data_IF_016942214409
#
_entry.id   IF_016942214409
#
_cell.length_a   1.000
_cell.length_b   1.000
_cell.length_c   1.000
_cell.angle_alpha   90.00
_cell.angle_beta   90.00
_cell.angle_gamma   90.00
#
_symmetry.space_group_name_H-M   'P 1'
#
loop_
_entity.id
_entity.type
_entity.pdbx_description
1 polymer ?
#
# COMPACT_ATOMS: atom_id res chain seq x y z
N UNK A 1 -9.61 13.06 -14.68
CA UNK A 1 -8.23 11.98 -13.96
C UNK A 1 -8.24 12.70 -12.58
N UNK A 2 -8.23 11.39 -11.57
CA UNK A 2 -7.90 11.43 -10.37
C UNK A 2 -6.17 11.60 -10.53
N UNK A 3 -6.33 12.85 -9.32
CA UNK A 3 -4.82 13.36 -8.98
C UNK A 3 -4.75 12.67 -7.95
N UNK A 4 -3.01 12.59 -7.46
CA UNK A 4 -2.23 11.80 -6.65
C UNK A 4 -2.93 12.57 -5.28
N UNK A 5 -3.20 12.19 -4.39
CA UNK A 5 -3.75 13.06 -3.29
C UNK A 5 -2.20 13.55 -2.68
N UNK A 6 -1.60 12.50 -2.45
CA UNK A 6 0.26 13.51 -1.65
C UNK A 6 0.33 14.70 -2.53
N UNK A 7 0.08 14.69 -3.80
CA UNK A 7 0.54 15.69 -4.87
C UNK A 7 -0.06 17.03 -4.44
N UNK A 8 -1.40 16.87 -4.67
CA UNK A 8 -2.07 17.63 -4.03
C UNK A 8 -2.28 17.91 -2.85
N UNK A 9 -2.07 17.03 -1.85
CA UNK A 9 -1.84 18.19 -0.39
C UNK A 9 -0.72 19.01 -0.30
N UNK A 10 0.58 18.41 -1.24
CA UNK A 10 2.00 19.18 -1.10
C UNK A 10 1.48 20.32 -1.58
N UNK A 11 0.51 20.19 -2.84
CA UNK A 11 0.42 22.11 -3.51
C UNK A 11 -0.27 22.89 -2.80
N UNK A 12 -1.97 21.92 -1.92
CA UNK A 12 -2.52 22.85 -0.91
C UNK A 12 -1.40 23.42 -0.09
N UNK A 13 -0.72 23.00 0.54
CA UNK A 13 0.42 23.32 1.30
C UNK A 13 1.17 24.08 1.20
N UNK A 14 1.67 24.28 0.07
CA UNK A 14 2.43 25.36 -0.61
C UNK A 14 1.67 26.55 -1.00
N UNK A 15 0.31 26.57 -1.41
CA UNK A 15 -0.26 27.68 -1.40
C UNK A 15 -0.91 28.21 0.26
N UNK A 16 -1.23 27.78 1.49
CA UNK A 16 -1.50 28.29 2.26
C UNK A 16 0.21 28.78 2.80
N UNK A 17 1.41 28.08 3.27
CA UNK A 17 2.76 28.59 3.07
C UNK A 17 2.69 29.95 2.10
N UNK A 18 2.83 30.12 0.95
CA UNK A 18 2.64 31.41 0.13
C UNK A 18 1.55 32.22 0.65
N UNK A 19 1.03 31.73 1.28
CA UNK A 19 0.19 32.95 1.89
C UNK A 19 0.03 33.40 3.12
N UNK A 20 0.55 33.38 3.79
CA UNK A 20 1.01 33.15 4.95
C UNK A 20 0.08 33.12 6.04
N UNK A 21 -0.77 31.88 6.22
CA UNK A 21 -2.12 31.75 6.53
C UNK A 21 -1.83 30.41 7.88
N UNK A 22 -0.72 30.19 7.96
CA UNK A 22 0.41 29.37 8.97
C UNK A 22 0.42 29.98 10.74
N UNK A 23 0.44 31.72 10.06
CA UNK A 23 0.53 32.20 10.93
C UNK A 23 -0.65 31.94 11.98
N UNK A 24 -2.07 31.50 11.56
CA UNK A 24 -3.46 31.82 12.27
C UNK A 24 -4.05 30.59 12.91
N UNK A 25 -2.56 29.16 12.94
CA UNK A 25 -2.66 27.98 13.58
C UNK A 25 -2.42 28.22 15.24
N UNK A 26 -1.55 29.43 14.94
CA UNK A 26 -1.21 29.72 17.01
C UNK A 26 -2.35 30.46 17.17
N UNK A 27 -3.17 30.80 16.42
CA UNK A 27 -4.45 31.56 17.15
C UNK A 27 -5.74 30.52 17.18
N UNK A 28 -5.58 29.38 16.94
CA UNK A 28 -6.89 27.83 17.09
C UNK A 28 -6.68 27.61 18.72
N UNK A 29 -7.59 26.55 18.57
CA UNK A 29 -7.91 25.82 19.83
C UNK A 29 -6.44 24.72 19.87
N UNK A 30 -5.79 24.19 20.71
CA UNK A 30 -5.04 23.11 21.06
C UNK A 30 -5.24 21.82 20.47
N UNK A 31 -6.77 21.67 20.10
CA UNK A 31 -6.97 20.46 18.89
C UNK A 31 -6.44 20.72 17.71
N UNK A 32 -6.88 21.67 17.19
CA UNK A 32 -6.83 22.11 15.56
C UNK A 32 -5.12 22.26 15.64
N UNK A 33 -4.38 23.01 16.29
CA UNK A 33 -2.91 22.88 16.33
C UNK A 33 -2.42 21.94 16.31
N UNK A 34 -2.74 20.68 17.29
CA UNK A 34 -2.25 19.35 17.29
C UNK A 34 -2.28 18.30 15.80
N UNK A 35 -3.97 18.36 15.07
CA UNK A 35 -4.13 17.84 14.01
C UNK A 35 -3.69 18.28 12.95
N UNK A 36 -3.41 19.70 12.99
CA UNK A 36 -2.39 20.65 12.10
C UNK A 36 -1.21 20.03 11.61
N UNK A 37 -0.45 19.78 12.97
CA UNK A 37 1.25 19.26 12.88
C UNK A 37 0.70 17.63 12.44
N UNK A 38 -0.21 16.77 12.72
CA UNK A 38 -0.09 15.50 12.53
C UNK A 38 -0.22 15.84 11.02
N UNK A 39 -1.09 17.07 10.71
CA UNK A 39 -1.73 16.46 9.19
C UNK A 39 -0.25 16.87 8.20
N UNK A 40 0.75 17.86 8.57
CA UNK A 40 1.75 18.88 8.13
C UNK A 40 3.24 17.86 8.01
N UNK A 41 2.61 16.60 9.42
CA UNK A 41 3.99 15.92 9.40
C UNK A 41 3.73 14.57 8.05
N UNK A 42 2.49 13.88 8.33
CA UNK A 42 2.19 13.16 7.18
C UNK A 42 2.37 13.37 5.71
N UNK A 43 2.30 14.72 5.33
CA UNK A 43 1.68 15.64 4.13
C UNK A 43 3.67 15.56 4.03
N UNK A 44 4.39 15.61 4.56
CA UNK A 44 5.98 16.09 4.64
C UNK A 44 6.67 14.36 4.20
N UNK A 45 6.38 13.68 5.28
CA UNK A 45 6.62 12.07 5.26
C UNK A 45 6.32 11.38 4.06
N UNK A 46 4.75 11.95 3.14
CA UNK A 46 4.19 10.99 2.52
C UNK A 46 5.19 11.70 1.30
N UNK A 47 4.88 12.85 1.32
CA UNK A 47 5.90 13.74 -0.20
C UNK A 47 7.28 13.39 -0.30
N UNK A 48 8.30 13.09 0.56
CA UNK A 48 9.16 12.76 0.82
C UNK A 48 9.48 11.41 -0.09
N UNK A 49 9.08 10.30 0.63
CA UNK A 49 8.70 8.82 0.15
C UNK A 49 8.36 8.78 -0.92
N UNK A 50 7.26 9.70 -1.81
CA UNK A 50 6.69 9.68 -3.13
C UNK A 50 7.44 10.04 -4.07
N UNK A 51 8.53 10.94 -3.83
CA UNK A 51 9.73 11.48 -4.39
C UNK A 51 11.14 10.67 -4.31
N UNK A 52 11.51 10.03 -3.48
CA UNK A 52 12.83 8.94 -3.45
C UNK A 52 12.04 7.85 -3.98
N UNK A 53 10.57 7.20 -3.94
CA UNK A 53 10.05 6.39 -4.65
C UNK A 53 10.09 6.45 -6.49
N UNK A 54 9.62 7.67 -6.95
CA UNK A 54 9.85 7.91 -8.31
C UNK A 54 11.10 8.16 -8.77
N UNK A 55 12.36 8.51 -7.81
CA UNK A 55 13.57 8.75 -7.97
C UNK A 55 14.48 7.31 -8.50
N UNK A 56 13.83 6.06 -7.63
CA UNK A 56 14.13 4.98 -7.49
C UNK A 56 14.24 4.53 -8.93
N UNK A 57 12.72 5.10 -10.13
CA UNK A 57 12.12 4.14 -10.80
C UNK A 57 11.38 3.33 -10.95
N UNK A 58 10.33 3.94 -9.10
CA UNK A 58 9.49 2.77 -8.96
C UNK A 58 8.04 3.51 -9.24
N UNK A 59 8.09 4.52 -9.25
CA UNK A 59 6.55 4.90 -9.90
C UNK A 59 6.32 5.04 -11.29
N UNK A 60 5.17 4.30 -11.91
CA UNK A 60 4.64 4.86 -13.22
C UNK A 60 4.97 4.17 -14.64
N UNK A 61 5.79 3.56 -14.83
CA UNK A 61 5.63 2.74 -15.91
C UNK A 61 5.20 0.93 -16.16
N UNK A 62 4.92 0.70 -14.90
CA UNK A 62 4.31 -0.91 -15.43
C UNK A 62 3.49 -1.91 -15.96
N UNK A 63 3.43 -1.99 -16.74
CA UNK A 63 2.42 -2.85 -17.81
C UNK A 63 1.79 -3.46 -17.25
N UNK A 64 0.38 -4.14 -17.21
CA UNK A 64 -0.31 -4.50 -16.64
C UNK A 64 -0.75 -5.92 -16.96
N UNK A 65 0.74 -5.94 -18.24
CA UNK A 65 0.47 -7.52 -18.96
C UNK A 65 2.01 -7.57 -17.97
N UNK A 66 1.89 -8.89 -17.66
CA UNK A 66 2.79 -9.94 -16.52
C UNK A 66 3.90 -9.89 -17.62
N UNK A 67 3.38 -10.50 -18.42
CA UNK A 67 4.24 -11.09 -19.78
C UNK A 67 5.27 -9.95 -20.45
N UNK A 68 4.80 -8.67 -20.26
CA UNK A 68 5.43 -7.64 -21.16
C UNK A 68 6.64 -7.48 -20.90
N UNK A 69 7.69 -7.67 -22.29
CA UNK A 69 9.22 -7.74 -21.93
C UNK A 69 9.88 -6.64 -21.63
N UNK A 70 8.96 -5.03 -21.97
CA UNK A 70 9.16 -3.43 -21.17
C UNK A 70 8.50 -3.32 -19.79
N UNK A 71 8.06 -4.68 -19.15
CA UNK A 71 7.41 -4.24 -17.83
C UNK A 71 7.02 -3.58 -17.47
N UNK A 72 8.90 -3.27 -16.68
CA UNK A 72 9.39 -2.33 -15.69
C UNK A 72 10.80 -1.43 -16.24
N UNK A 73 10.52 -0.65 -17.00
CA UNK A 73 11.81 -0.02 -17.83
C UNK A 73 11.79 1.30 -17.99
N UNK A 74 12.24 2.32 -17.72
CA UNK A 74 12.39 3.84 -18.00
C UNK A 74 11.62 4.20 -19.67
N UNK A 75 10.09 4.14 -19.43
CA UNK A 75 9.37 3.98 -20.86
C UNK A 75 9.93 5.88 -21.11
N UNK A 76 10.10 5.98 -22.55
CA UNK A 76 9.73 7.54 -23.06
C UNK A 76 8.41 8.40 -23.05
N UNK A 77 8.08 7.05 -23.21
CA UNK A 77 6.31 7.32 -23.32
C UNK A 77 5.51 6.72 -21.98
N UNK A 78 4.61 7.35 -21.74
CA UNK A 78 3.82 7.20 -20.52
C UNK A 78 2.06 6.11 -20.57
N UNK A 79 2.02 5.29 -20.17
CA UNK A 79 1.45 4.01 -20.58
C UNK A 79 -0.13 4.67 -20.20
N UNK A 80 -0.71 4.01 -20.98
CA UNK A 80 -1.83 3.76 -22.10
C UNK A 80 -3.11 3.32 -20.25
N UNK A 81 -4.29 4.46 -20.01
CA UNK A 81 -4.72 3.78 -19.22
C UNK A 81 -5.96 3.07 -20.12
N UNK A 82 -6.62 1.75 -19.84
CA UNK A 82 -7.60 1.58 -20.00
C UNK A 82 -8.99 2.62 -20.23
N UNK A 83 -9.23 3.37 -21.47
CA UNK A 83 -10.80 4.13 -20.91
C UNK A 83 -12.03 3.52 -20.57
N UNK A 84 -12.00 2.18 -20.18
CA UNK A 84 -13.10 1.50 -19.57
C UNK A 84 -13.17 1.04 -18.51
N UNK A 85 -12.57 1.06 -17.52
CA UNK A 85 -12.09 0.62 -16.36
C UNK A 85 -11.31 2.03 -15.87
N UNK A 86 -10.69 2.71 -16.42
CA UNK A 86 -9.78 3.59 -15.80
C UNK A 86 -8.43 3.21 -14.89
N UNK A 87 -8.92 1.58 -14.52
CA UNK A 87 -7.84 0.79 -13.66
C UNK A 87 -6.46 0.62 -14.26
N UNK A 88 -6.23 -0.31 -15.55
CA UNK A 88 -5.63 -1.11 -15.99
C UNK A 88 -4.52 -0.17 -16.76
N UNK A 89 -3.78 -0.37 -16.61
CA UNK A 89 -2.16 0.65 -17.47
C UNK A 89 -1.51 -0.70 -18.62
N UNK A 90 -0.97 0.22 -19.89
CA UNK A 90 -0.93 -0.66 -20.74
C UNK A 90 0.18 0.46 -21.92
N UNK A 91 1.64 0.02 -21.67
CA UNK A 91 2.14 0.33 -22.69
C UNK A 91 2.38 0.71 -24.22
N UNK A 92 1.15 -0.35 -24.59
CA UNK A 92 0.71 -0.52 -25.99
C UNK A 92 -0.89 -0.85 -26.36
N UNK A 93 -1.18 -0.68 -27.23
CA UNK A 93 -2.44 -1.49 -27.71
C UNK A 93 -2.39 -3.05 -27.50
N UNK A 94 -1.29 -3.20 -27.90
CA UNK A 94 -1.38 -4.81 -28.19
C UNK A 94 -0.82 -5.37 -27.02
N UNK A 95 -0.35 -4.99 -25.91
CA UNK A 95 -0.56 -5.11 -24.59
C UNK A 95 -1.80 -5.51 -23.64
N UNK A 96 -2.63 -3.97 -24.21
CA UNK A 96 -4.23 -4.47 -23.97
C UNK A 96 -5.18 -5.35 -24.52
N UNK A 97 -4.64 -5.99 -26.09
CA UNK A 97 -5.28 -6.89 -26.31
C UNK A 97 -4.89 -7.86 -26.03
N UNK A 98 -3.47 -8.31 -25.54
CA UNK A 98 -3.02 -9.86 -25.13
C UNK A 98 -3.78 -10.05 -23.95
N UNK A 99 -3.90 -8.87 -23.33
CA UNK A 99 -4.49 -8.82 -21.52
C UNK A 99 -5.71 -9.25 -21.85
N UNK A 100 -6.36 -8.60 -22.85
CA UNK A 100 -8.56 -8.47 -23.16
C UNK A 100 -8.60 -9.46 -22.73
N UNK A 101 -8.77 -11.16 -22.90
CA UNK A 101 -9.28 -12.12 -22.42
C UNK A 101 -9.52 -12.22 -20.85
N UNK A 102 -8.44 -11.90 -20.48
CA UNK A 102 -8.36 -11.95 -18.40
C UNK A 102 -8.89 -10.37 -17.95
N UNK A 103 -8.65 -9.30 -18.80
CA UNK A 103 -9.10 -8.13 -18.41
C UNK A 103 -10.82 -8.05 -18.66
N UNK A 104 -11.29 -8.72 -19.38
CA UNK A 104 -12.30 -8.00 -20.16
C UNK A 104 -13.46 -8.13 -18.67
N UNK A 105 -13.42 -9.43 -17.92
CA UNK A 105 -14.34 -9.51 -16.89
C UNK A 105 -14.18 -8.52 -16.12
N UNK A 106 -12.96 -8.57 -15.40
CA UNK A 106 -12.72 -7.56 -14.29
C UNK A 106 -13.33 -5.81 -14.75
N UNK A 107 -12.56 -5.25 -16.22
CA UNK A 107 -13.05 -4.51 -16.75
C UNK A 107 -14.52 -4.28 -16.59
N UNK A 108 -15.02 -5.25 -17.01
CA UNK A 108 -16.79 -5.53 -16.82
C UNK A 108 -16.96 -4.38 -15.03
N UNK A 109 -16.45 -5.46 -13.86
CA UNK A 109 -16.88 -5.43 -12.45
C UNK A 109 -16.71 -3.76 -12.16
N UNK A 110 -15.54 -3.72 -12.67
CA UNK A 110 -14.84 -1.72 -12.39
C UNK A 110 -15.79 -1.19 -12.40
N UNK A 111 -16.40 -1.43 -14.31
CA UNK A 111 -17.20 -0.39 -14.99
C UNK A 111 -18.33 0.17 -13.92
N UNK A 112 -19.11 -1.28 -13.35
CA UNK A 112 -20.41 -1.36 -12.82
C UNK A 112 -20.19 -0.85 -11.63
N UNK A 113 -19.16 -1.25 -10.98
CA UNK A 113 -19.04 -0.56 -9.50
C UNK A 113 -18.43 0.72 -9.45
N UNK A 114 -17.94 1.91 -10.07
CA UNK A 114 -17.70 3.31 -11.13
C UNK A 114 -19.27 3.71 -10.78
N UNK A 115 -20.02 2.93 -11.73
CA UNK A 115 -21.79 3.24 -12.29
C UNK A 115 -22.52 3.61 -10.51
N UNK A 116 -22.20 2.41 -9.66
CA UNK A 116 -22.85 2.34 -8.49
C UNK A 116 -22.35 3.78 -7.35
N UNK A 117 -21.27 4.45 -7.89
CA UNK A 117 -21.42 5.92 -6.94
C UNK A 117 -20.57 6.19 -6.24
N UNK A 118 -19.61 5.08 -5.80
CA UNK A 118 -18.04 5.73 -5.39
C UNK A 118 -17.52 4.34 -5.09
N UNK A 119 -16.12 4.42 -5.57
CA UNK A 119 -15.18 3.63 -5.03
C UNK A 119 -13.87 3.76 -5.52
N UNK A 120 -13.37 4.79 -4.03
CA UNK A 120 -11.70 4.41 -4.55
C UNK A 120 -11.02 3.40 -4.58
N UNK A 121 -11.27 3.05 -5.92
CA UNK A 121 -10.80 1.47 -6.72
C UNK A 121 -8.68 1.79 -6.81
N UNK A 122 -8.36 1.56 -5.78
CA UNK A 122 -6.77 1.40 -6.15
C UNK A 122 -6.43 1.00 -7.09
N UNK A 123 -5.72 1.24 -7.92
CA UNK A 123 -5.19 0.87 -9.39
C UNK A 123 -3.66 -0.10 -8.84
N UNK A 124 -3.65 -0.73 -10.18
CA UNK A 124 -2.87 -1.75 -9.96
C UNK A 124 -1.10 -1.18 -9.31
N UNK A 125 -1.02 0.17 -9.82
CA UNK A 125 -0.03 1.39 -9.43
C UNK A 125 -0.08 1.42 -8.14
N UNK A 126 -1.44 1.68 -7.77
CA UNK A 126 -1.61 2.33 -5.87
C UNK A 126 -0.98 1.39 -5.20
N UNK A 127 -1.65 -0.08 -5.52
CA UNK A 127 -1.36 -1.00 -4.47
C UNK A 127 0.02 -1.51 -4.94
N UNK A 128 0.42 -1.37 -5.54
CA UNK A 128 2.06 -1.27 -5.98
C UNK A 128 2.70 -0.50 -4.85
N UNK A 129 2.35 1.05 -5.34
CA UNK A 129 2.82 1.99 -4.01
C UNK A 129 2.30 1.80 -3.00
N UNK A 130 1.41 1.41 -2.49
CA UNK A 130 0.92 1.00 -0.70
C UNK A 130 1.92 0.21 -0.06
N UNK A 131 2.24 -1.18 -1.44
CA UNK A 131 3.05 -2.62 -0.33
C UNK A 131 3.96 -1.85 -0.36
N UNK A 132 4.61 -0.99 -1.33
CA UNK A 132 6.54 -0.23 -1.12
C UNK A 132 6.51 0.36 0.17
N UNK A 133 5.45 1.49 0.39
CA UNK A 133 5.26 2.31 1.51
C UNK A 133 4.78 1.55 2.61
N UNK A 134 4.41 0.25 2.82
CA UNK A 134 4.32 -0.52 4.00
C UNK A 134 5.30 -0.89 4.50
N UNK A 135 5.76 -1.34 3.33
CA UNK A 135 7.50 -2.24 3.46
C UNK A 135 8.45 -0.99 3.76
N UNK A 136 8.29 -0.28 3.58
CA UNK A 136 9.33 1.04 3.59
C UNK A 136 9.15 1.26 5.09
N UNK A 137 7.71 1.95 5.82
CA UNK A 137 7.06 1.91 7.00
C UNK A 137 7.78 0.87 7.93
N UNK A 138 7.48 -0.23 7.91
CA UNK A 138 8.32 -1.35 8.24
C UNK A 138 9.73 -1.31 9.00
N UNK A 139 10.29 -1.32 7.53
CA UNK A 139 11.62 -1.00 7.79
C UNK A 139 12.09 -0.04 8.45
N UNK A 140 11.35 1.15 8.42
CA UNK A 140 11.98 2.19 9.58
C UNK A 140 11.48 1.89 10.92
N UNK A 141 10.77 0.95 11.19
CA UNK A 141 10.80 0.30 12.69
C UNK A 141 10.91 -0.89 12.89
N UNK A 142 12.23 -1.22 12.12
CA UNK A 142 12.76 -2.65 12.43
C UNK A 142 13.35 -3.14 14.31
N UNK A 143 13.85 -2.20 14.41
CA UNK A 143 14.32 -2.37 15.76
C UNK A 143 13.57 -2.94 16.60
N UNK A 144 12.16 -2.08 16.60
CA UNK A 144 11.29 -2.07 17.91
C UNK A 144 10.65 -2.85 17.40
N UNK A 145 10.19 -3.11 16.17
CA UNK A 145 9.56 -4.60 15.76
C UNK A 145 9.90 -5.90 16.22
N UNK A 146 11.37 -6.18 16.65
CA UNK A 146 11.85 -7.15 16.66
C UNK A 146 12.30 -7.41 18.24
N UNK A 147 11.74 -6.23 18.93
CA UNK A 147 11.49 -6.54 20.48
C UNK A 147 10.06 -6.56 21.04
N UNK A 148 9.07 -5.99 19.95
CA UNK A 148 7.94 -6.48 19.93
C UNK A 148 7.46 -7.88 19.78
N UNK A 149 7.92 -8.35 18.92
CA UNK A 149 7.94 -9.97 18.55
C UNK A 149 8.54 -10.94 19.40
N UNK A 150 9.66 -10.34 20.43
CA UNK A 150 10.00 -11.19 21.58
C UNK A 150 8.78 -10.71 22.95
N UNK A 151 8.21 -9.90 22.98
CA UNK A 151 7.57 -9.75 23.89
C UNK A 151 6.10 -10.22 23.47
N UNK A 152 5.54 -10.42 22.00
CA UNK A 152 4.35 -11.31 21.88
C UNK A 152 4.30 -12.66 21.91
N UNK A 153 5.48 -13.41 21.44
CA UNK A 153 5.93 -14.23 21.79
C UNK A 153 6.23 -15.05 23.64
N UNK A 154 6.61 -14.67 23.97
CA UNK A 154 6.20 -14.41 25.24
C UNK A 154 5.08 -14.47 26.08
N UNK A 155 4.16 -13.31 25.80
CA UNK A 155 2.61 -13.27 25.84
C UNK A 155 2.04 -14.61 24.89
N UNK A 156 2.62 -14.89 23.94
CA UNK A 156 1.46 -16.20 23.22
C UNK A 156 2.49 -17.29 23.25
N UNK A 157 2.65 -18.11 23.87
CA UNK A 157 3.94 -19.37 23.71
C UNK A 157 3.14 -20.22 22.44
N UNK A 158 2.42 -20.20 22.16
CA UNK A 158 1.30 -21.04 20.97
C UNK A 158 1.98 -20.34 19.70
N UNK A 159 2.15 -18.83 19.62
CA UNK A 159 1.97 -18.10 18.45
C UNK A 159 3.54 -18.51 18.22
N UNK A 160 4.62 -19.42 18.30
CA UNK A 160 5.92 -19.78 17.64
C UNK A 160 5.76 -20.69 17.20
N UNK A 161 4.73 -21.49 16.76
CA UNK A 161 4.43 -22.73 15.61
C UNK A 161 4.00 -21.91 14.67
N UNK A 162 3.46 -21.05 14.41
CA UNK A 162 3.02 -20.30 13.12
C UNK A 162 3.81 -18.88 12.52
N UNK A 163 4.06 -18.75 11.14
CA UNK A 163 4.53 -17.26 10.95
C UNK A 163 3.46 -16.16 11.86
N UNK A 164 4.60 -15.27 12.05
CA UNK A 164 3.98 -14.16 12.49
C UNK A 164 3.51 -13.32 11.28
N UNK A 165 2.87 -12.16 11.52
CA UNK A 165 2.11 -11.11 10.42
C UNK A 165 2.86 -10.00 11.36
N UNK A 166 3.57 -9.15 10.13
CA UNK A 166 3.69 -7.37 10.53
C UNK A 166 2.07 -6.78 10.14
N UNK A 167 1.52 -6.45 10.83
CA UNK A 167 0.48 -5.61 10.84
C UNK A 167 0.60 -4.09 10.69
N UNK A 168 0.26 -3.35 9.44
CA UNK A 168 0.45 -2.21 9.26
C UNK A 168 -1.05 -1.09 9.64
N UNK A 169 -1.14 -0.45 10.45
CA UNK A 169 -2.70 0.03 10.63
C UNK A 169 -2.43 1.48 9.83
N UNK A 170 -3.10 1.93 8.72
CA UNK A 170 -3.25 3.26 8.31
C UNK A 170 -4.20 3.65 8.55
N UNK A 171 -5.58 3.51 9.35
CA UNK A 171 -6.57 3.81 9.45
C UNK A 171 -6.15 5.06 11.01
N UNK A 172 -5.27 5.14 11.51
CA UNK A 172 -4.87 5.35 13.27
C UNK A 172 -4.28 6.64 12.40
N UNK A 173 -3.74 7.82 12.82
CA UNK A 173 -2.71 8.80 12.70
C UNK A 173 -2.05 8.95 14.35
N UNK A 174 -0.93 8.82 14.28
CA UNK A 174 0.25 8.15 13.29
C UNK A 174 -0.13 6.73 13.00
N UNK A 175 0.21 6.12 12.18
CA UNK A 175 -0.03 5.08 11.64
C UNK A 175 1.20 3.95 12.45
N UNK A 176 0.74 2.57 12.97
CA UNK A 176 1.12 1.76 13.77
C UNK A 176 1.48 0.51 13.03
N UNK A 177 2.52 0.03 13.25
CA UNK A 177 3.07 -1.49 12.85
C UNK A 177 3.29 -2.36 14.14
N UNK A 178 2.39 -3.32 14.04
CA UNK A 178 1.76 -4.51 14.94
C UNK A 178 2.16 -6.00 14.80
N UNK A 179 2.47 -6.85 15.65
CA UNK A 179 3.09 -8.14 15.50
C UNK A 179 1.50 -8.96 15.72
N UNK A 180 0.90 -9.82 14.39
CA UNK A 180 0.21 -10.65 15.28
C UNK A 180 0.20 -11.96 14.64
N UNK A 181 -1.08 -12.99 15.00
CA UNK A 181 -0.31 -14.23 15.18
C UNK A 181 -1.16 -14.60 13.63
N UNK A 182 -0.90 -15.26 12.56
CA UNK A 182 -1.08 -15.45 11.39
C UNK A 182 -2.52 -16.26 11.34
N UNK A 183 -2.79 -17.26 12.58
CA UNK A 183 -4.03 -17.59 12.37
C UNK A 183 -5.57 -16.67 13.02
N UNK A 184 -5.00 -15.07 12.90
CA UNK A 184 -6.45 -14.17 13.41
C UNK A 184 -6.85 -14.49 11.68
N UNK A 185 -6.15 -14.74 10.93
CA UNK A 185 -6.24 -14.68 9.13
C UNK A 185 -6.48 -15.75 8.41
N UNK A 186 -7.01 -16.76 9.61
CA UNK A 186 -6.58 -18.67 8.62
C UNK A 186 -8.34 -18.27 8.22
N UNK A 187 -8.98 -17.86 9.02
CA UNK A 187 -10.38 -18.10 8.49
C UNK A 187 -11.81 -16.92 8.08
N UNK A 188 -10.57 -16.10 7.88
CA UNK A 188 -10.99 -14.84 7.14
C UNK A 188 -11.85 -15.09 5.77
N UNK A 189 -13.09 -14.08 5.67
CA UNK A 189 -13.65 -14.94 4.26
C UNK A 189 -12.67 -14.46 2.82
N UNK A 190 -11.91 -13.56 3.06
CA UNK A 190 -11.12 -13.33 1.74
C UNK A 190 -9.49 -13.73 1.96
N UNK A 191 -8.82 -13.77 2.94
CA UNK A 191 -7.44 -14.30 2.54
C UNK A 191 -7.40 -16.11 3.74
N UNK A 192 -8.91 -16.41 3.71
CA UNK A 192 -8.69 -18.47 3.84
C UNK A 192 -8.67 -18.73 2.49
N UNK A 193 -8.91 -18.63 1.59
CA UNK A 193 -8.82 -19.15 0.35
C UNK A 193 -7.38 -18.97 0.08
N UNK A 194 -6.57 -17.87 0.39
CA UNK A 194 -4.96 -17.57 -0.07
C UNK A 194 -4.47 -17.74 0.68
N UNK A 195 -4.70 -18.69 2.22
CA UNK A 195 -4.17 -18.94 3.59
C UNK A 195 -3.15 -20.53 2.87
N UNK A 196 -3.13 -21.10 1.97
CA UNK A 196 -2.03 -22.52 2.01
C UNK A 196 -1.44 -21.86 1.50
N UNK A 197 -1.42 -20.86 0.38
CA UNK A 197 -0.28 -20.12 -0.59
C UNK A 197 0.50 -19.64 0.39
N UNK A 198 0.03 -18.50 1.06
CA UNK A 198 0.92 -17.89 1.50
C UNK A 198 1.52 -18.40 3.00
N UNK A 199 1.28 -19.42 3.60
CA UNK A 199 1.85 -20.06 4.13
C UNK A 199 2.92 -21.11 4.00
N UNK A 200 2.51 -21.70 2.47
CA UNK A 200 3.79 -22.15 1.65
C UNK A 200 4.84 -21.54 1.23
N UNK A 201 4.59 -20.26 0.97
CA UNK A 201 5.43 -19.33 0.82
C UNK A 201 6.67 -19.11 1.90
N UNK A 202 6.16 -18.64 2.80
CA UNK A 202 6.86 -18.09 3.77
C UNK A 202 7.72 -19.42 4.46
N UNK A 203 7.24 -20.90 4.58
CA UNK A 203 7.90 -21.43 4.72
C UNK A 203 8.85 -22.07 3.74
N UNK A 204 9.08 -21.45 2.13
CA UNK A 204 9.84 -21.86 1.13
C UNK A 204 10.69 -20.70 1.54
N UNK A 205 10.74 -19.70 1.85
CA UNK A 205 12.27 -18.96 1.77
C UNK A 205 11.92 -17.90 3.17
N UNK A 206 12.91 -18.01 4.28
CA UNK A 206 12.84 -17.29 5.56
C UNK A 206 12.71 -16.03 5.59
N UNK A 207 13.38 -15.54 4.27
CA UNK A 207 12.88 -14.33 4.09
C UNK A 207 11.42 -13.21 3.24
N UNK A 208 10.70 -14.45 3.26
CA UNK A 208 9.57 -14.10 2.67
C UNK A 208 8.38 -13.87 4.48
N UNK A 209 7.78 -12.73 4.47
CA UNK A 209 7.42 -12.24 5.74
C UNK A 209 5.41 -11.91 5.62
N UNK A 210 5.06 -12.28 6.31
CA UNK A 210 3.67 -11.94 5.84
C UNK A 210 3.63 -10.27 6.32
N UNK A 211 2.71 -9.70 5.49
CA UNK A 211 2.17 -8.22 5.72
C UNK A 211 0.94 -7.99 5.62
N UNK A 212 0.01 -7.51 6.84
CA UNK A 212 -1.51 -6.86 6.41
C UNK A 212 -1.46 -5.58 6.67
N UNK A 213 -2.12 -5.09 5.57
CA UNK A 213 -1.98 -4.00 5.74
C UNK A 213 -4.00 -3.51 5.80
N UNK A 214 -4.17 -2.39 7.10
CA UNK A 214 -5.22 -1.60 7.17
C UNK A 214 -5.40 -0.18 6.51
N UNK A 215 -6.76 -0.21 6.50
CA UNK A 215 -7.21 1.30 5.71
C UNK A 215 -8.38 1.59 6.30
N UNK A 216 -8.89 2.70 6.05
CA UNK A 216 -9.65 3.54 6.90
C UNK A 216 -10.91 3.48 5.68
N UNK A 217 -10.29 2.72 4.91
CA UNK A 217 -11.54 2.62 3.49
C UNK A 217 -12.16 1.51 3.82
N UNK A 218 -13.22 0.97 4.34
CA UNK A 218 -14.08 -0.14 4.58
C UNK A 218 -14.75 -0.43 3.38
N UNK A 219 -14.27 -0.28 2.04
CA UNK A 219 -14.80 -1.10 1.07
C UNK A 219 -14.04 -1.84 0.07
N UNK A 220 -12.60 -2.26 0.40
CA UNK A 220 -11.72 -3.18 -0.29
C UNK A 220 -11.38 -3.83 0.69
N UNK A 221 -11.51 -4.94 1.51
CA UNK A 221 -10.43 -5.63 2.08
C UNK A 221 -9.82 -6.77 0.97
N UNK A 222 -10.35 -6.96 -0.21
CA UNK A 222 -9.84 -7.85 -1.02
C UNK A 222 -8.41 -8.58 -1.46
N UNK A 223 -7.41 -7.69 -0.64
CA UNK A 223 -5.68 -8.53 -1.12
C UNK A 223 -4.90 -8.19 0.34
N UNK A 224 -5.29 -7.47 1.52
CA UNK A 224 -4.25 -6.93 2.40
C UNK A 224 -3.21 -7.41 2.88
N UNK A 225 -3.35 -8.94 2.72
CA UNK A 225 -2.42 -9.70 3.38
C UNK A 225 -1.77 -10.34 2.17
N UNK A 226 -0.48 -10.36 2.27
CA UNK A 226 0.52 -10.77 1.50
C UNK A 226 1.67 -10.93 1.66
N UNK A 227 2.36 -11.65 0.77
CA UNK A 227 3.86 -11.92 1.67
C UNK A 227 5.30 -10.99 0.38
N UNK A 228 5.95 -10.58 1.58
CA UNK A 228 6.75 -9.97 0.79
C UNK A 228 8.25 -10.30 1.30
N UNK A 229 9.51 -10.68 0.43
CA UNK A 229 10.19 -10.76 0.37
C UNK A 229 11.50 -9.56 1.17
N UNK A 230 12.16 -9.47 2.78
CA UNK A 230 12.85 -9.23 3.14
C UNK A 230 13.99 -9.12 2.55
N UNK A 231 15.20 -8.48 2.32
CA UNK A 231 16.56 -8.54 2.40
C UNK A 231 16.80 -9.03 3.51
N UNK A 232 16.67 -8.30 4.92
CA UNK A 232 16.92 -8.60 6.40
C UNK A 232 15.99 -9.04 6.67
N UNK A 233 15.31 -10.29 7.13
CA UNK A 233 14.08 -10.46 7.74
C UNK A 233 14.19 -9.52 9.14
N UNK A 234 12.77 -9.51 9.57
CA UNK A 234 12.32 -8.81 10.52
C UNK A 234 12.08 -9.44 11.39
N UNK A 235 10.70 -10.48 11.35
CA UNK A 235 9.98 -11.50 11.69
C UNK A 235 11.03 -12.90 11.45
N UNK A 236 12.30 -12.67 10.86
CA UNK A 236 13.07 -13.57 11.02
C UNK A 236 12.81 -15.19 11.41
N UNK A 237 12.76 -16.37 10.88
CA UNK A 237 11.98 -17.49 11.57
C UNK A 237 13.08 -18.18 12.46
#
# INVERSE_FOLDING_TARGET
>A
MQRCVISEAGRAMGRITKAGLEANVSLADDSFRRTWTLLTDQIALRSKYRSDFIAAGCDNDSCSNPMCPQRLTNRTKPLQMCSGCENYFYCSRDCQKSMWPNHKPICKILQEETKKGFLLHFTERDMHFMGEMASHDIHNKTTQLREDKKRFLRAHPGAAAYPLVLAVDYSSVPMTVTIRSSLDFKDHPEHGQRWPDLIRRVKQDPRNEMVYIETPLKTDPKNWLYTTTFQLPILGI
#
